data_IF_754677210785
#
_entry.id   IF_754677210785
#
_cell.length_a   1.000
_cell.length_b   1.000
_cell.length_c   1.000
_cell.angle_alpha   90.00
_cell.angle_beta   90.00
_cell.angle_gamma   90.00
#
_symmetry.space_group_name_H-M   'P 1'
#
loop_
_entity.id
_entity.type
_entity.pdbx_description
1 polymer ?
#
# COMPACT_ATOMS: atom_id res chain seq x y z
N UNK A 1 12.71 -3.56 6.54
CA UNK A 1 12.80 -3.03 7.77
C UNK A 1 12.53 -3.88 8.60
N UNK A 2 13.02 -4.64 10.20
CA UNK A 2 12.73 -5.92 10.74
C UNK A 2 12.81 -5.25 12.20
N UNK A 3 11.71 -5.64 12.85
CA UNK A 3 10.90 -5.85 13.84
C UNK A 3 10.57 -7.43 14.23
N UNK A 4 10.73 -7.41 15.99
CA UNK A 4 11.00 -8.87 16.40
C UNK A 4 11.35 -9.87 15.70
N UNK A 5 12.22 -10.08 14.74
CA UNK A 5 12.60 -10.94 13.86
C UNK A 5 11.90 -10.61 12.39
N UNK A 6 10.89 -9.91 12.26
CA UNK A 6 9.94 -10.27 11.31
C UNK A 6 10.50 -9.30 10.00
N UNK A 7 10.91 -8.99 8.97
CA UNK A 7 11.56 -8.28 8.02
C UNK A 7 10.23 -8.13 6.82
N UNK A 8 9.94 -6.55 6.91
CA UNK A 8 8.63 -6.13 6.79
C UNK A 8 9.20 -5.48 5.01
N UNK A 9 8.75 -5.60 4.20
CA UNK A 9 9.21 -4.81 2.83
C UNK A 9 7.71 -4.24 2.19
N UNK A 10 8.18 -2.96 2.30
CA UNK A 10 6.97 -2.46 1.22
C UNK A 10 6.89 -2.28 -0.19
N UNK A 11 5.73 -3.16 -0.69
CA UNK A 11 6.00 -3.29 -2.00
C UNK A 11 5.28 -2.25 -2.73
N UNK A 12 3.95 -1.58 -2.17
CA UNK A 12 3.97 -0.22 -2.97
C UNK A 12 3.40 0.84 -1.78
N UNK A 13 3.34 2.05 -2.01
CA UNK A 13 2.40 2.85 -0.97
C UNK A 13 1.88 3.90 -2.11
N UNK A 14 0.59 4.50 -1.83
CA UNK A 14 -0.02 5.10 -2.67
C UNK A 14 -0.19 6.54 -1.57
N UNK A 15 0.48 7.19 -2.43
CA UNK A 15 0.40 8.81 -1.99
C UNK A 15 -0.77 9.76 -2.93
N UNK A 16 -1.75 10.41 -1.70
CA UNK A 16 -2.26 11.51 -3.07
C UNK A 16 -1.66 12.74 -2.37
N UNK A 17 -1.12 14.18 -3.31
CA UNK A 17 -1.07 15.39 -3.24
C UNK A 17 -2.08 16.37 -3.23
N UNK A 18 -1.97 17.05 -2.83
CA UNK A 18 -3.47 17.92 -3.10
C UNK A 18 -2.53 19.71 -3.38
N UNK A 19 -2.50 19.46 -5.11
CA UNK A 19 -2.13 21.53 -4.77
C UNK A 19 -2.80 22.15 -4.82
N UNK A 20 -2.17 23.51 -4.40
CA UNK A 20 -2.55 24.68 -4.39
C UNK A 20 -3.87 24.99 -5.35
N UNK A 21 -3.54 24.56 -6.68
CA UNK A 21 -4.51 24.77 -7.60
C UNK A 21 -4.88 23.25 -8.38
N UNK A 22 -6.23 23.13 -8.41
CA UNK A 22 -6.29 21.59 -9.16
C UNK A 22 -5.30 21.77 -10.29
N UNK A 23 -5.42 20.54 -10.80
CA UNK A 23 -4.22 19.77 -11.85
C UNK A 23 -5.51 19.80 -12.81
N UNK A 24 -5.47 20.54 -13.98
CA UNK A 24 -6.45 20.87 -15.04
C UNK A 24 -6.25 19.33 -15.87
N UNK A 25 -7.14 18.50 -16.16
CA UNK A 25 -7.20 17.25 -16.78
C UNK A 25 -6.59 17.36 -18.38
N UNK A 26 -7.41 18.52 -18.67
CA UNK A 26 -6.89 18.80 -20.49
C UNK A 26 -5.58 19.12 -20.79
N UNK A 27 -4.72 19.60 -19.70
CA UNK A 27 -3.46 20.40 -19.92
C UNK A 27 -2.54 19.00 -19.86
N UNK A 28 -2.61 18.01 -18.73
CA UNK A 28 -1.86 17.08 -18.81
C UNK A 28 -2.24 15.83 -19.94
N UNK A 29 -2.74 16.04 -20.99
CA UNK A 29 -3.59 15.17 -21.69
C UNK A 29 -2.38 16.15 -22.97
N UNK A 30 -2.80 17.14 -23.51
CA UNK A 30 -2.59 18.61 -24.32
C UNK A 30 -1.03 18.31 -24.24
N UNK A 31 -0.28 18.61 -22.93
CA UNK A 31 0.91 19.08 -22.49
C UNK A 31 2.34 18.00 -22.73
N UNK A 32 1.55 17.19 -21.64
CA UNK A 32 2.36 15.98 -21.18
C UNK A 32 1.71 14.38 -21.90
N UNK A 33 0.52 14.40 -22.92
CA UNK A 33 0.47 13.04 -23.36
C UNK A 33 -0.28 12.09 -22.69
N UNK A 34 -0.69 12.68 -21.35
CA UNK A 34 -1.73 12.22 -20.48
C UNK A 34 -2.48 11.03 -21.38
N UNK A 35 -3.50 9.99 -20.62
CA UNK A 35 -4.71 9.60 -21.19
C UNK A 35 -5.98 9.37 -20.03
N UNK A 36 -6.76 9.84 -20.78
CA UNK A 36 -8.25 9.78 -20.40
C UNK A 36 -9.18 8.36 -19.93
N UNK A 37 -8.92 8.46 -18.89
CA UNK A 37 -10.09 7.14 -18.33
C UNK A 37 -10.64 7.38 -17.60
N UNK A 38 -12.06 7.40 -18.18
CA UNK A 38 -13.39 7.68 -17.50
C UNK A 38 -13.07 9.09 -16.61
N UNK A 39 -13.17 9.31 -15.56
CA UNK A 39 -12.96 10.90 -14.95
C UNK A 39 -11.48 11.33 -14.25
N UNK A 40 -10.61 10.35 -14.82
CA UNK A 40 -9.26 10.34 -14.30
C UNK A 40 -8.29 10.56 -16.06
N UNK A 41 -6.86 10.76 -15.38
CA UNK A 41 -6.01 11.23 -16.39
C UNK A 41 -5.21 10.48 -16.09
N UNK A 42 -4.70 9.81 -16.45
CA UNK A 42 -3.27 9.05 -16.25
C UNK A 42 -2.05 9.00 -17.18
N UNK A 43 -1.05 9.49 -16.02
CA UNK A 43 0.37 9.69 -16.91
C UNK A 43 1.73 8.70 -16.32
N UNK A 44 2.26 8.17 -17.54
CA UNK A 44 3.38 7.63 -16.66
C UNK A 44 5.04 8.17 -16.96
N UNK A 45 5.47 8.48 -15.84
CA UNK A 45 7.02 9.02 -15.62
C UNK A 45 8.03 8.21 -15.26
N UNK A 46 9.20 8.06 -16.19
CA UNK A 46 10.37 7.89 -16.05
C UNK A 46 11.25 7.77 -15.09
N UNK A 47 11.15 9.68 -14.71
CA UNK A 47 12.59 9.75 -13.89
C UNK A 47 11.59 10.88 -13.07
N UNK A 48 11.05 10.48 -11.62
CA UNK A 48 11.25 9.30 -10.72
C UNK A 48 10.28 8.80 -11.79
N UNK A 49 10.22 6.96 -11.86
CA UNK A 49 9.65 6.47 -12.30
C UNK A 49 8.34 5.88 -11.39
N UNK A 50 7.26 6.20 -11.63
CA UNK A 50 5.71 6.38 -11.52
C UNK A 50 4.40 6.40 -12.20
N UNK A 51 3.46 5.63 -11.74
CA UNK A 51 2.31 6.11 -12.35
C UNK A 51 1.56 7.55 -11.37
N UNK A 52 1.34 8.00 -12.48
CA UNK A 52 0.77 9.43 -11.50
C UNK A 52 -0.74 9.16 -12.24
N UNK A 53 -1.64 9.63 -11.34
CA UNK A 53 -3.02 9.40 -11.72
C UNK A 53 -3.73 10.94 -11.27
N UNK A 54 -4.10 11.86 -12.37
CA UNK A 54 -4.79 12.98 -11.95
C UNK A 54 -6.16 12.64 -11.45
N UNK A 55 -7.26 12.79 -10.26
CA UNK A 55 -8.52 12.53 -10.00
C UNK A 55 -9.27 13.24 -10.36
N UNK A 56 -10.60 12.85 -10.30
CA UNK A 56 -11.96 13.93 -10.72
C UNK A 56 -11.55 14.86 -10.17
N UNK A 57 -10.94 15.13 -8.52
CA UNK A 57 -11.20 16.98 -8.14
C UNK A 57 -9.47 17.48 -8.28
N UNK A 58 -9.01 17.09 -9.46
CA UNK A 58 -7.56 17.52 -10.07
C UNK A 58 -5.93 17.27 -9.15
N UNK A 59 -6.24 16.63 -8.17
CA UNK A 59 -5.42 16.13 -7.16
C UNK A 59 -4.28 15.09 -7.60
N UNK A 60 -3.16 14.96 -7.47
CA UNK A 60 -2.15 14.07 -7.76
C UNK A 60 -2.26 12.76 -7.11
N UNK A 61 -2.36 11.41 -7.44
CA UNK A 61 -2.30 10.39 -6.76
C UNK A 61 -1.11 9.81 -7.86
N UNK A 62 0.03 9.15 -6.90
CA UNK A 62 1.14 8.82 -7.42
C UNK A 62 0.81 7.29 -6.89
N UNK A 63 0.79 6.45 -7.56
CA UNK A 63 1.17 4.64 -7.64
C UNK A 63 2.65 4.05 -8.36
N UNK A 64 3.22 3.31 -7.47
CA UNK A 64 4.76 2.60 -8.06
C UNK A 64 5.83 2.99 -7.12
N UNK A 65 5.63 4.06 -6.35
CA UNK A 65 6.82 4.38 -5.28
C UNK A 65 6.81 3.39 -3.93
N UNK A 66 7.96 3.20 -3.46
CA UNK A 66 7.99 3.28 -2.17
C UNK A 66 7.74 4.00 -1.34
N UNK A 67 8.22 5.00 -1.24
CA UNK A 67 8.48 6.12 -0.66
C UNK A 67 7.96 7.06 -0.30
N UNK A 68 7.23 7.90 0.47
CA UNK A 68 6.43 9.41 0.37
C UNK A 68 7.55 10.56 -0.37
N UNK A 69 9.35 10.33 -0.27
CA UNK A 69 9.66 11.14 -0.92
C UNK A 69 9.66 10.99 -2.52
N UNK A 70 9.85 9.86 -2.84
CA UNK A 70 9.80 9.34 -4.24
C UNK A 70 8.46 9.81 -4.92
N UNK A 71 7.62 9.48 -4.30
CA UNK A 71 6.03 10.04 -4.64
C UNK A 71 5.66 10.96 -4.49
N UNK A 72 6.58 12.08 -3.70
CA UNK A 72 6.68 13.52 -4.14
C UNK A 72 7.38 14.10 -5.07
N UNK A 73 8.10 13.66 -5.15
CA UNK A 73 9.69 13.93 -6.62
C UNK A 73 8.60 13.93 -7.93
N UNK A 74 7.66 12.81 -7.58
CA UNK A 74 7.21 12.64 -8.88
C UNK A 74 6.01 13.69 -8.83
N UNK A 75 5.36 14.13 -7.95
CA UNK A 75 4.40 14.84 -7.78
C UNK A 75 5.02 16.26 -8.67
N UNK A 76 6.10 16.38 -8.03
CA UNK A 76 6.98 17.84 -8.13
C UNK A 76 7.05 18.03 -9.54
N UNK A 77 7.41 16.86 -10.23
CA UNK A 77 8.10 16.54 -11.32
C UNK A 77 7.02 16.94 -12.30
N UNK A 78 5.44 16.11 -12.22
CA UNK A 78 4.54 16.65 -13.31
C UNK A 78 4.34 18.19 -13.20
N UNK A 79 4.05 19.32 -12.09
CA UNK A 79 3.96 20.41 -12.10
C UNK A 79 4.48 21.04 -12.87
N UNK A 80 6.04 20.83 -12.24
CA UNK A 80 7.68 21.24 -13.08
C UNK A 80 6.85 21.32 -14.58
N UNK A 81 6.53 19.92 -15.09
CA UNK A 81 6.56 20.30 -16.54
C UNK A 81 5.06 20.71 -17.22
N UNK A 82 4.63 21.27 -15.98
CA UNK A 82 3.36 21.68 -16.84
C UNK A 82 3.19 23.38 -16.35
N UNK A 83 4.26 23.85 -16.22
CA UNK A 83 4.60 24.94 -15.32
C UNK A 83 4.35 25.34 -13.96
N UNK A 84 3.56 24.63 -13.77
CA UNK A 84 3.26 24.86 -12.71
C UNK A 84 3.51 24.93 -10.84
N UNK A 85 3.26 26.01 -10.31
CA UNK A 85 4.22 25.97 -8.78
C UNK A 85 4.04 24.50 -7.67
N UNK A 86 5.16 24.16 -7.33
CA UNK A 86 4.87 22.62 -6.69
C UNK A 86 5.27 23.28 -5.27
N UNK A 87 4.99 24.35 -4.79
CA UNK A 87 5.09 24.81 -3.24
C UNK A 87 3.88 24.20 -2.92
N UNK A 88 3.64 24.32 -1.60
CA UNK A 88 2.13 24.19 -0.81
C UNK A 88 1.33 23.01 -0.87
N UNK A 89 2.13 21.71 -1.70
CA UNK A 89 1.43 20.29 -1.72
C UNK A 89 1.23 19.50 -0.48
N UNK A 90 -0.06 19.37 -0.13
CA UNK A 90 -0.37 19.04 1.03
C UNK A 90 -0.32 17.25 0.74
N UNK A 91 -0.12 16.58 1.77
CA UNK A 91 0.67 15.24 1.61
C UNK A 91 -0.77 14.32 2.19
N UNK A 92 -1.05 13.11 1.64
CA UNK A 92 -2.24 12.36 2.89
C UNK A 92 -2.01 11.16 1.58
N UNK A 93 -1.18 10.52 2.85
CA UNK A 93 -0.84 8.74 2.57
C UNK A 93 -2.16 7.77 2.64
N UNK A 94 -1.89 7.20 1.73
CA UNK A 94 -3.02 5.71 0.80
C UNK A 94 -2.25 4.93 1.93
N UNK A 95 -3.25 3.53 1.36
CA UNK A 95 -2.88 2.39 1.42
C UNK A 95 -1.36 2.09 1.55
N UNK A 96 -1.02 1.29 2.05
CA UNK A 96 -0.01 0.49 2.12
C UNK A 96 0.11 -0.75 2.13
N UNK A 97 0.95 -1.56 0.80
CA UNK A 97 0.85 -2.92 0.59
C UNK A 97 2.14 -3.10 0.04
N UNK A 98 2.28 -4.30 1.79
CA UNK A 98 3.69 -5.04 2.31
C UNK A 98 3.89 -6.15 2.50
N UNK A 99 4.96 -6.72 2.27
CA UNK A 99 5.27 -8.35 1.85
C UNK A 99 6.19 -8.74 3.53
N UNK A 100 6.45 -10.19 3.67
CA UNK A 100 6.85 -10.23 5.07
C UNK A 100 6.44 -11.89 4.94
N UNK A 101 7.87 -12.34 5.77
CA UNK A 101 7.58 -14.07 5.69
C UNK A 101 7.80 -14.19 7.46
N UNK A 102 6.53 -15.34 8.22
CA UNK A 102 6.96 -16.18 9.09
C UNK A 102 8.47 -16.57 9.49
N UNK A 103 8.80 -17.01 8.43
CA UNK A 103 10.04 -18.00 8.36
C UNK A 103 9.24 -19.12 8.84
N UNK A 104 8.62 -19.58 9.03
CA UNK A 104 7.66 -20.71 9.58
C UNK A 104 6.32 -21.03 8.76
N UNK A 105 6.36 -22.42 8.58
CA UNK A 105 5.22 -23.22 8.42
C UNK A 105 3.79 -22.70 8.83
N UNK A 106 2.84 -22.50 7.75
CA UNK A 106 1.22 -21.86 8.54
C UNK A 106 0.35 -23.17 8.47
N UNK A 107 -0.20 -23.57 9.32
CA UNK A 107 -1.43 -24.14 9.28
C UNK A 107 -2.54 -23.67 8.77
N UNK A 108 -2.59 -22.82 7.66
CA UNK A 108 -3.59 -21.73 7.08
C UNK A 108 -5.22 -22.86 7.01
N UNK A 109 -5.00 -23.87 6.60
CA UNK A 109 -6.44 -24.33 6.72
C UNK A 109 -7.09 -24.53 8.02
N UNK A 110 -6.27 -24.80 9.04
CA UNK A 110 -6.83 -24.29 10.08
C UNK A 110 -7.50 -23.07 10.96
N UNK A 111 -7.14 -22.29 9.86
CA UNK A 111 -7.34 -20.30 10.38
C UNK A 111 -8.89 -20.16 10.05
N UNK A 112 -9.54 -20.91 10.95
CA UNK A 112 -11.15 -20.36 10.83
C UNK A 112 -11.73 -20.24 12.10
N UNK A 113 -11.10 -19.22 12.65
CA UNK A 113 -11.16 -18.52 14.14
C UNK A 113 -11.21 -16.98 14.63
N UNK A 114 -11.77 -16.44 15.22
CA UNK A 114 -11.93 -15.69 16.30
C UNK A 114 -10.50 -15.75 16.80
N UNK A 115 -9.78 -14.93 16.87
CA UNK A 115 -8.51 -13.97 18.18
C UNK A 115 -9.07 -12.93 18.74
N UNK A 116 -8.10 -13.00 19.72
CA UNK A 116 -7.65 -11.37 20.30
C UNK A 116 -7.35 -10.42 19.48
N UNK A 117 -7.79 -9.51 19.06
CA UNK A 117 -7.32 -8.66 17.76
C UNK A 117 -7.78 -8.71 15.99
N UNK A 118 -8.51 -9.74 16.19
CA UNK A 118 -8.90 -10.21 14.83
C UNK A 118 -9.64 -11.35 14.52
N UNK A 119 -9.59 -11.49 12.99
CA UNK A 119 -10.47 -12.85 12.84
C UNK A 119 -10.09 -13.51 11.80
N UNK A 120 -10.01 -14.83 11.24
CA UNK A 120 -9.62 -15.75 10.32
C UNK A 120 -10.07 -16.16 9.72
N UNK A 121 -10.23 -15.95 7.98
CA UNK A 121 -10.78 -16.94 7.36
C UNK A 121 -10.05 -17.65 6.35
N UNK A 122 -10.25 -18.97 5.97
CA UNK A 122 -9.02 -19.91 5.04
C UNK A 122 -10.27 -19.78 3.98
N UNK A 123 -9.61 -18.95 2.22
CA UNK A 123 -9.86 -19.22 1.27
C UNK A 123 -9.16 -19.89 0.50
N UNK A 124 -10.64 -20.58 0.19
CA UNK A 124 -9.76 -21.88 -0.84
C UNK A 124 -9.83 -21.40 -2.41
N UNK A 125 -10.22 -20.23 -2.71
CA UNK A 125 -9.91 -20.11 -4.01
C UNK A 125 -8.37 -19.28 -4.40
N UNK A 126 -7.99 -18.15 -3.19
CA UNK A 126 -6.84 -17.77 -3.12
C UNK A 126 -5.78 -18.67 -2.47
N UNK A 127 -6.01 -19.97 -1.68
CA UNK A 127 -5.01 -20.90 -1.09
C UNK A 127 -4.37 -20.62 -0.26
N UNK A 128 -5.50 -19.40 0.30
CA UNK A 128 -4.32 -18.91 1.77
C UNK A 128 -5.85 -18.40 2.31
N UNK A 129 -5.38 -17.65 4.00
CA UNK A 129 -5.38 -17.82 5.04
C UNK A 129 -5.65 -15.94 4.91
N UNK A 130 -7.02 -15.33 5.03
CA UNK A 130 -7.56 -14.17 5.82
C UNK A 130 -7.41 -13.83 6.66
N UNK A 131 -6.50 -12.53 7.63
CA UNK A 131 -7.01 -12.32 9.01
C UNK A 131 -7.26 -10.67 8.72
N UNK A 132 -8.58 -10.48 9.30
CA UNK A 132 -9.05 -8.83 9.43
C UNK A 132 -8.16 -8.76 10.87
N UNK A 133 -7.15 -7.66 10.67
CA UNK A 133 -6.39 -7.24 12.00
C UNK A 133 -7.17 -5.90 12.37
N UNK A 134 -8.24 -6.24 13.29
CA UNK A 134 -8.81 -4.83 13.65
C UNK A 134 -8.03 -4.21 14.81
N UNK A 135 -6.67 -4.73 15.24
CA UNK A 135 -6.11 -3.68 16.34
C UNK A 135 -5.05 -2.84 15.27
N UNK A 136 -4.53 -2.93 14.10
CA UNK A 136 -3.94 -2.63 13.43
C UNK A 136 -4.11 -2.21 12.15
N UNK A 137 -5.96 -2.56 12.23
CA UNK A 137 -6.55 -1.99 11.05
C UNK A 137 -6.09 -2.09 9.83
N UNK A 138 -5.78 -3.47 9.47
CA UNK A 138 -5.32 -3.75 8.25
C UNK A 138 -5.66 -4.93 8.08
N UNK A 139 -5.32 -5.70 6.87
CA UNK A 139 -5.48 -6.92 6.29
C UNK A 139 -4.52 -7.96 5.97
N UNK A 140 -4.31 -9.23 6.56
CA UNK A 140 -2.98 -9.84 6.03
C UNK A 140 -3.81 -11.42 5.43
N UNK A 141 -3.02 -11.44 4.47
CA UNK A 141 -2.63 -12.80 3.71
C UNK A 141 -1.81 -13.77 3.94
N UNK A 142 -2.05 -14.67 4.39
CA UNK A 142 -0.76 -15.50 5.04
C UNK A 142 -1.19 -16.89 4.12
N UNK A 143 0.06 -17.09 3.94
CA UNK A 143 0.33 -18.83 3.07
C UNK A 143 1.02 -19.56 4.15
N UNK A 144 0.61 -21.00 3.34
CA UNK A 144 1.18 -21.98 3.77
C UNK A 144 2.59 -22.15 4.14
N UNK A 145 3.49 -21.73 3.35
CA UNK A 145 4.79 -21.74 3.34
C UNK A 145 5.15 -20.17 4.36
N UNK A 146 4.29 -19.62 5.02
CA UNK A 146 4.73 -18.75 6.01
C UNK A 146 4.50 -16.77 5.25
N UNK A 147 4.72 -17.10 3.81
CA UNK A 147 4.66 -15.96 3.05
C UNK A 147 3.67 -14.87 3.31
N UNK A 148 3.64 -13.75 3.66
CA UNK A 148 2.21 -12.63 3.97
C UNK A 148 2.48 -11.29 3.05
N UNK A 149 1.36 -11.21 2.88
CA UNK A 149 0.93 -9.67 2.20
C UNK A 149 0.05 -9.06 3.29
N UNK A 150 0.86 -8.12 3.44
CA UNK A 150 -0.42 -6.88 4.24
C UNK A 150 -1.15 -5.45 3.04
N UNK A 151 -2.31 -5.66 3.67
CA UNK A 151 -2.69 -4.86 2.68
C UNK A 151 -3.95 -3.68 3.60
N UNK A 152 -4.39 -2.29 3.03
CA UNK A 152 -4.97 -1.40 3.80
C UNK A 152 -4.31 -0.94 5.09
N UNK A 153 -3.50 -1.31 4.94
CA UNK A 153 -2.46 -0.23 6.53
C UNK A 153 -2.10 1.11 5.81
N UNK A 154 -1.79 1.80 6.70
CA UNK A 154 -1.68 3.09 7.04
C UNK A 154 -0.33 3.65 6.85
N UNK A 155 0.35 2.97 7.65
CA UNK A 155 2.12 3.15 7.64
C UNK A 155 2.37 1.51 7.73
N UNK A 156 3.70 1.54 7.64
CA UNK A 156 4.75 0.08 7.52
C UNK A 156 4.95 0.12 8.82
N UNK A 157 4.78 1.24 9.53
CA UNK A 157 5.20 0.17 11.10
C UNK A 157 3.83 -0.28 11.51
N UNK A 158 2.91 0.07 11.20
CA UNK A 158 1.36 -1.14 11.47
C UNK A 158 1.92 -2.10 10.65
N UNK A 159 2.23 -2.56 9.26
CA UNK A 159 2.29 -3.83 9.06
C UNK A 159 3.43 -4.42 10.23
N UNK A 160 4.93 -3.92 10.70
CA UNK A 160 5.28 -4.65 11.22
C UNK A 160 5.26 -5.17 12.68
N UNK A 161 3.99 -3.93 13.44
CA UNK A 161 3.65 -4.24 14.36
C UNK A 161 2.74 -5.42 13.89
N UNK A 162 1.72 -5.83 13.56
CA UNK A 162 0.90 -6.80 13.15
C UNK A 162 1.30 -8.01 12.53
N UNK A 163 2.74 -7.86 11.88
CA UNK A 163 3.48 -9.15 11.70
C UNK A 163 4.47 -9.28 12.88
N UNK A 164 4.94 -9.27 14.00
CA UNK A 164 5.30 -9.48 15.52
C UNK A 164 3.91 -10.39 15.94
N UNK A 165 2.89 -9.57 16.23
CA UNK A 165 1.62 -9.73 17.41
C UNK A 165 0.83 -10.94 16.56
N UNK A 166 0.95 -11.09 15.21
CA UNK A 166 0.34 -12.35 14.81
C UNK A 166 1.08 -13.48 15.01
N UNK A 167 2.40 -13.27 14.39
CA UNK A 167 3.19 -14.61 14.98
C UNK A 167 3.40 -14.96 16.30
N UNK A 168 3.17 -14.13 17.10
CA UNK A 168 2.95 -14.62 18.59
C UNK A 168 1.82 -15.49 18.96
N UNK A 169 0.20 -14.79 18.55
CA UNK A 169 -0.98 -15.28 18.01
C UNK A 169 -0.42 -16.86 17.99
N UNK A 170 0.10 -16.98 16.41
CA UNK A 170 -0.24 -18.15 15.65
C UNK A 170 0.74 -18.74 16.42
N UNK A 171 1.61 -18.79 16.92
CA UNK A 171 2.30 -19.60 17.98
C UNK A 171 1.38 -19.95 19.02
N UNK A 172 1.29 -19.42 20.15
CA UNK A 172 0.48 -19.52 20.89
C UNK A 172 -1.18 -20.77 20.81
N UNK A 173 -2.12 -20.20 19.65
CA UNK A 173 -2.51 -21.69 18.93
C UNK A 173 -1.60 -22.98 18.20
N UNK A 174 -0.51 -23.00 18.57
CA UNK A 174 0.07 -24.19 17.43
C UNK A 174 -0.50 -23.59 16.10
N UNK A 175 -0.21 -23.04 15.59
CA UNK A 175 -0.55 -22.99 14.01
C UNK A 175 0.64 -22.56 13.46
N UNK A 176 1.65 -22.82 13.82
CA UNK A 176 3.20 -22.27 13.37
C UNK A 176 3.62 -23.52 13.63
N UNK A 177 4.63 -24.09 12.07
CA UNK A 177 4.93 -25.50 12.09
C UNK A 177 6.22 -25.73 12.44
#
# INVERSE_FOLDING_TARGET
>A
MAVGGVDVRVENQLVRFVPIAPVNHDAVISQLAGQKNGNIVIKALQKPRATIIIDEAGRIVVHGTHRVEAARAAAKELLLRLGLDDSGLQTELGPVIASFNFDSGVAVESMNQEFTGGTSIYDQRLGCAIIQDTRHNLKLYVWANGKCVASDARHPNMVAMSAVFWKGKLQEHNLLL
#
